data_IF_924365000123
#
_entry.id   IF_924365000123
#
_cell.length_a   1.000
_cell.length_b   1.000
_cell.length_c   1.000
_cell.angle_alpha   90.00
_cell.angle_beta   90.00
_cell.angle_gamma   90.00
#
_symmetry.space_group_name_H-M   'P 1'
#
loop_
_entity.id
_entity.type
_entity.pdbx_description
1 polymer ?
#
# COMPACT_ATOMS: atom_id res chain seq x y z
N UNK A 1 -14.82 -6.67 -15.51
CA UNK A 1 -13.89 -7.20 -15.36
C UNK A 1 -13.14 -6.79 -14.08
N UNK A 2 -12.14 -8.12 -14.01
CA UNK A 2 -11.81 -8.37 -12.89
C UNK A 2 -10.33 -7.74 -12.80
N UNK A 3 -10.40 -6.79 -11.64
CA UNK A 3 -9.07 -6.13 -11.00
C UNK A 3 -8.37 -6.29 -10.04
N UNK A 4 -6.77 -6.00 -9.63
CA UNK A 4 -6.50 -5.88 -8.77
C UNK A 4 -6.19 -4.61 -8.07
N UNK A 5 -6.50 -4.57 -6.51
CA UNK A 5 -6.40 -3.61 -5.49
C UNK A 5 -5.98 -3.31 -4.84
N UNK A 6 -4.87 -2.72 -4.59
CA UNK A 6 -3.97 -2.87 -3.15
C UNK A 6 -4.25 -1.40 -2.65
N UNK A 7 -4.38 -2.07 -1.09
CA UNK A 7 -4.73 -0.63 -0.28
C UNK A 7 -3.45 -0.59 0.11
N UNK A 8 -3.22 0.71 1.02
CA UNK A 8 -2.25 0.83 2.23
C UNK A 8 -3.09 1.50 3.30
N UNK A 9 -3.10 0.99 4.15
CA UNK A 9 -3.57 1.56 5.84
C UNK A 9 -2.52 1.73 6.57
N UNK A 10 -2.97 2.40 7.80
CA UNK A 10 -2.31 2.21 9.38
C UNK A 10 -3.13 2.89 10.17
N UNK A 11 -2.12 3.09 11.01
CA UNK A 11 -3.28 3.88 12.63
C UNK A 11 -3.69 5.13 12.45
N UNK A 12 -4.58 5.37 11.84
CA UNK A 12 -5.16 6.61 11.96
C UNK A 12 -4.98 7.93 12.44
N UNK A 13 -4.11 7.60 14.40
CA UNK A 13 -3.04 8.57 15.03
C UNK A 13 -2.17 9.05 13.91
N UNK A 14 -1.63 8.11 13.42
CA UNK A 14 -0.87 8.35 12.63
C UNK A 14 -0.51 9.26 11.23
N UNK A 15 -1.86 9.93 10.89
CA UNK A 15 -2.12 10.28 9.56
C UNK A 15 -1.51 11.57 9.52
N UNK A 16 -1.06 12.18 10.73
CA UNK A 16 -0.62 13.34 9.90
C UNK A 16 0.76 13.06 9.90
N UNK A 17 1.87 11.95 10.40
CA UNK A 17 2.90 12.01 10.41
C UNK A 17 3.10 11.37 8.72
N UNK A 18 2.25 10.33 8.48
CA UNK A 18 2.62 9.52 7.22
C UNK A 18 2.33 11.15 5.63
N UNK A 19 1.07 11.83 5.97
CA UNK A 19 0.83 12.83 5.23
C UNK A 19 2.15 13.47 4.75
N UNK A 20 2.81 13.96 6.12
CA UNK A 20 4.10 15.01 6.31
C UNK A 20 4.95 13.99 6.07
N UNK A 21 5.76 13.08 5.35
CA UNK A 21 6.39 12.08 4.83
C UNK A 21 7.43 11.73 5.86
N UNK A 22 7.11 11.40 7.13
CA UNK A 22 7.17 11.35 8.70
C UNK A 22 7.59 9.76 8.30
N UNK A 23 8.47 9.01 8.93
CA UNK A 23 8.83 7.66 9.05
C UNK A 23 7.87 7.20 10.52
N UNK A 24 7.04 5.95 10.03
CA UNK A 24 6.51 5.72 11.07
C UNK A 24 7.73 4.46 11.65
N UNK A 25 7.60 4.77 12.79
CA UNK A 25 8.58 4.03 13.46
C UNK A 25 7.77 3.04 14.16
N UNK A 26 8.47 1.14 14.20
CA UNK A 26 8.39 0.40 15.10
C UNK A 26 8.04 1.10 16.60
N UNK A 27 9.22 1.46 17.26
CA UNK A 27 9.13 1.40 18.17
C UNK A 27 8.12 2.49 19.13
N UNK A 28 7.52 3.30 18.09
CA UNK A 28 6.33 4.49 18.27
C UNK A 28 5.08 3.64 17.48
N UNK A 29 5.04 2.86 17.81
CA UNK A 29 3.94 1.70 17.15
C UNK A 29 3.12 2.44 15.95
N UNK A 30 4.24 2.86 15.03
CA UNK A 30 4.27 3.29 13.24
C UNK A 30 4.29 1.92 12.71
N UNK A 31 3.16 1.58 12.10
CA UNK A 31 3.17 0.44 10.77
C UNK A 31 2.27 0.72 9.50
N UNK A 32 2.38 0.07 9.00
CA UNK A 32 1.14 0.03 7.45
C UNK A 32 1.44 -1.34 6.88
N UNK A 33 0.05 -1.68 6.47
CA UNK A 33 -0.40 -2.73 6.17
C UNK A 33 -0.70 -2.03 4.25
N UNK A 34 0.72 -3.37 3.59
CA UNK A 34 -0.02 -2.93 2.29
C UNK A 34 -0.84 -4.31 1.96
N UNK A 35 -1.85 -4.18 1.00
CA UNK A 35 -2.37 -5.53 1.09
C UNK A 35 -3.23 -5.64 -0.63
N UNK A 36 -3.58 -6.73 -0.79
CA UNK A 36 -4.60 -6.30 -2.12
C UNK A 36 -6.20 -6.93 -1.35
N UNK A 37 -6.81 -6.99 -2.58
CA UNK A 37 -8.07 -7.45 -2.90
C UNK A 37 -8.24 -7.46 -4.48
N UNK A 38 -9.35 -8.51 -4.92
CA UNK A 38 -9.91 -8.20 -6.03
C UNK A 38 -11.32 -7.42 -6.26
N UNK A 39 -11.50 -7.09 -7.55
CA UNK A 39 -12.75 -6.48 -7.43
C UNK A 39 -13.67 -6.67 -8.85
N UNK A 40 -15.04 -7.61 -9.24
CA UNK A 40 -15.07 -8.14 -10.51
C UNK A 40 -16.43 -7.02 -10.53
N UNK A 41 -16.78 -5.81 -10.12
CA UNK A 41 -18.11 -5.34 -10.21
C UNK A 41 -17.37 -4.04 -10.76
N UNK A 42 -17.69 -3.84 -11.82
CA UNK A 42 -17.37 -2.52 -12.19
C UNK A 42 -17.90 -1.02 -11.73
N UNK A 43 -18.95 -1.34 -11.09
CA UNK A 43 -19.42 -0.20 -10.66
C UNK A 43 -18.91 -0.09 -9.49
N UNK A 44 -18.39 -0.82 -8.67
CA UNK A 44 -17.88 -0.36 -7.25
C UNK A 44 -16.47 0.31 -7.72
N UNK A 45 -15.88 1.55 -6.97
CA UNK A 45 -14.90 1.88 -7.35
C UNK A 45 -14.04 1.28 -5.91
N UNK A 46 -12.50 1.68 -6.32
CA UNK A 46 -11.53 1.04 -5.98
C UNK A 46 -11.13 1.46 -4.06
N UNK A 47 -11.78 2.35 -3.85
CA UNK A 47 -11.64 3.02 -2.39
C UNK A 47 -12.87 2.24 -1.77
N UNK A 48 -13.61 1.90 -1.96
CA UNK A 48 -14.76 1.13 -1.94
C UNK A 48 -14.79 -0.32 -1.82
N UNK A 49 -13.78 -0.95 -2.96
CA UNK A 49 -13.78 -2.29 -2.21
C UNK A 49 -12.69 -2.38 -1.77
N UNK A 50 -11.63 -1.82 -1.10
CA UNK A 50 -10.24 -1.63 -0.04
C UNK A 50 -11.28 -1.48 1.15
N UNK A 51 -11.79 -0.65 1.46
CA UNK A 51 -12.68 -0.69 2.65
C UNK A 51 -13.66 -1.36 3.09
N UNK A 52 -14.19 -2.42 2.37
CA UNK A 52 -14.57 -3.45 2.25
C UNK A 52 -13.81 -4.36 3.19
N UNK A 53 -12.54 -4.45 2.42
CA UNK A 53 -11.67 -5.86 2.67
C UNK A 53 -10.91 -5.48 4.00
N UNK A 54 -10.20 -3.98 4.10
CA UNK A 54 -10.05 -3.39 5.27
C UNK A 54 -10.90 -3.87 7.02
N UNK A 55 -12.32 -3.48 6.35
CA UNK A 55 -12.91 -3.12 7.84
C UNK A 55 -13.22 -5.28 7.89
N UNK A 56 -13.04 -5.64 7.38
CA UNK A 56 -12.85 -7.59 7.16
C UNK A 56 -11.59 -8.08 8.40
N UNK A 57 -10.66 -7.12 7.54
CA UNK A 57 -9.10 -7.21 8.40
C UNK A 57 -9.03 -6.88 10.09
N UNK A 58 -9.43 -5.23 10.12
CA UNK A 58 -10.00 -4.88 11.26
C UNK A 58 -10.22 -5.38 12.60
N UNK A 59 -11.61 -5.93 11.88
CA UNK A 59 -12.75 -6.55 13.26
C UNK A 59 -12.34 -7.79 13.64
N UNK A 60 -11.26 -8.56 12.74
CA UNK A 60 -10.62 -10.16 13.29
C UNK A 60 -9.26 -10.04 14.07
N UNK A 61 -8.35 -8.72 13.80
CA UNK A 61 -6.95 -8.43 14.66
C UNK A 61 -6.54 -7.39 14.73
N UNK A 62 -7.20 -5.76 14.36
CA UNK A 62 -6.32 -4.83 14.82
C UNK A 62 -6.99 -3.86 15.55
N UNK A 63 -6.08 -4.18 17.01
CA UNK A 63 -7.07 -3.28 18.19
C UNK A 63 -7.18 -1.62 18.15
N UNK A 64 -6.83 -0.80 16.84
CA UNK A 64 -7.19 0.21 16.42
C UNK A 64 -8.21 0.84 15.72
N UNK A 65 -8.41 2.23 16.27
CA UNK A 65 -8.85 2.86 14.02
C UNK A 65 -7.47 3.00 13.08
N UNK A 66 -8.24 2.94 12.21
CA UNK A 66 -7.37 2.81 11.01
C UNK A 66 -7.83 3.44 10.28
N UNK A 67 -6.80 4.12 9.07
CA UNK A 67 -7.21 5.41 8.14
C UNK A 67 -6.74 4.94 7.07
N UNK A 68 -7.15 4.58 5.78
CA UNK A 68 -7.03 3.92 4.32
C UNK A 68 -6.57 5.53 3.75
N UNK A 69 -4.96 5.12 3.44
CA UNK A 69 -4.08 5.97 3.14
C UNK A 69 -3.85 6.43 1.43
N UNK A 70 -3.69 5.12 0.77
CA UNK A 70 -3.62 5.47 -0.92
C UNK A 70 -4.26 3.93 -1.01
N UNK A 71 -5.05 3.96 -2.29
CA UNK A 71 -5.27 2.77 -3.26
C UNK A 71 -5.23 2.76 -4.71
N UNK A 72 -4.23 1.89 -5.05
CA UNK A 72 -4.15 1.88 -6.64
C UNK A 72 -5.05 0.24 -7.37
N UNK A 73 -5.07 0.70 -8.13
CA UNK A 73 -6.02 -0.42 -9.12
C UNK A 73 -5.08 -0.80 -10.53
N UNK A 74 -5.21 -2.01 -10.58
CA UNK A 74 -4.36 -2.57 -11.79
C UNK A 74 -5.39 -3.34 -12.32
N UNK A 75 -5.31 -3.90 -13.89
CA UNK A 75 -5.67 -5.16 -14.15
C UNK A 75 -5.12 -6.40 -13.36
N UNK A 76 -6.50 -7.11 -13.71
CA UNK A 76 -5.92 -8.30 -12.79
C UNK A 76 -4.59 -8.67 -12.81
N UNK A 77 -3.73 -9.21 -11.99
CA UNK A 77 -2.88 -9.63 -11.80
C UNK A 77 -2.71 -11.06 -11.27
N UNK A 78 -1.58 -12.20 -11.72
CA UNK A 78 -1.68 -13.11 -11.50
C UNK A 78 -0.84 -13.00 -9.91
N UNK A 79 -0.87 -14.17 -9.19
CA UNK A 79 0.21 -14.18 -7.65
C UNK A 79 -0.62 -12.82 -6.16
N UNK A 80 0.27 -12.44 -5.87
CA UNK A 80 0.75 -12.03 -5.02
C UNK A 80 1.26 -10.25 -5.05
N UNK A 81 0.48 -9.36 -5.39
CA UNK A 81 0.90 -8.31 -6.21
C UNK A 81 1.36 -7.38 -5.03
N UNK A 82 0.57 -7.48 -3.77
CA UNK A 82 0.90 -6.65 -2.86
C UNK A 82 2.65 -7.32 -1.90
N UNK A 83 2.85 -8.35 -2.47
CA UNK A 83 4.06 -8.87 -2.35
C UNK A 83 5.24 -8.48 -2.75
N UNK A 84 4.96 -8.35 -3.85
CA UNK A 84 6.09 -7.87 -4.94
C UNK A 84 6.03 -6.15 -5.00
N UNK A 85 5.32 -6.23 -3.96
CA UNK A 85 5.55 -3.98 -4.00
C UNK A 85 6.20 -4.24 -3.35
N UNK A 86 5.50 -4.59 -1.85
CA UNK A 86 6.38 -4.95 -0.25
C UNK A 86 7.48 -5.01 -0.58
N UNK A 87 8.32 -6.12 -1.59
CA UNK A 87 9.59 -6.33 -2.23
C UNK A 87 10.19 -5.36 -2.70
N UNK A 88 9.70 -4.27 -3.22
CA UNK A 88 10.32 -3.39 -3.99
C UNK A 88 10.50 -2.24 -2.97
N UNK A 89 9.91 -2.04 -2.23
CA UNK A 89 10.17 -1.31 -0.61
C UNK A 89 11.80 -1.51 -0.67
N UNK A 90 12.22 -1.16 -1.47
CA UNK A 90 13.40 -1.16 -1.39
C UNK A 90 14.21 0.01 -0.66
N UNK A 91 15.27 -0.31 0.18
CA UNK A 91 16.24 0.36 0.41
C UNK A 91 16.38 -0.72 1.52
N UNK A 92 17.76 -0.66 1.45
CA UNK A 92 18.25 -1.84 2.76
C UNK A 92 17.80 -1.45 4.39
N UNK A 93 17.38 0.18 4.45
CA UNK A 93 16.68 -0.26 5.73
C UNK A 93 15.43 -0.80 5.82
N UNK A 94 14.53 -0.59 5.26
CA UNK A 94 13.24 -1.50 5.30
C UNK A 94 13.52 -2.84 5.20
N UNK A 95 13.92 -3.23 4.31
CA UNK A 95 13.99 -4.47 4.21
C UNK A 95 15.04 -5.36 5.53
N UNK A 96 15.68 -3.84 6.05
CA UNK A 96 16.17 -4.62 7.10
C UNK A 96 15.36 -4.52 8.48
N UNK A 97 14.65 -3.35 8.46
CA UNK A 97 13.72 -3.56 9.97
C UNK A 97 12.59 -4.63 9.66
N UNK A 98 12.18 -4.92 8.70
CA UNK A 98 10.95 -6.00 7.95
C UNK A 98 12.00 -7.36 9.10
N UNK A 99 12.80 -7.44 8.23
CA UNK A 99 13.89 -8.68 8.88
C UNK A 99 14.13 -9.00 9.97
N UNK A 100 14.33 -7.22 10.67
CA UNK A 100 15.14 -7.89 12.29
C UNK A 100 13.30 -8.37 12.58
N UNK A 101 12.35 -7.73 12.22
CA UNK A 101 11.16 -8.09 13.27
C UNK A 101 10.68 -9.37 12.70
N UNK A 102 11.14 -10.07 11.76
CA UNK A 102 10.90 -11.59 11.41
C UNK A 102 11.57 -12.24 11.89
N UNK A 103 13.07 -11.98 11.73
CA UNK A 103 14.03 -13.04 12.42
C UNK A 103 14.84 -12.70 13.33
N UNK A 104 14.73 -12.16 14.14
CA UNK A 104 14.70 -11.56 15.69
C UNK A 104 14.37 -13.23 16.58
N UNK A 105 15.66 -14.01 17.37
CA UNK A 105 14.93 -14.90 18.53
C UNK A 105 14.03 -14.30 19.22
N UNK A 106 12.81 -14.80 18.98
CA UNK A 106 11.68 -14.52 19.72
C UNK A 106 11.42 -14.86 21.01
N UNK A 107 11.50 -14.51 21.92
CA UNK A 107 10.98 -15.10 23.07
C UNK A 107 9.72 -15.45 23.40
N UNK A 108 9.53 -16.96 23.91
CA UNK A 108 8.20 -17.99 23.68
C UNK A 108 7.27 -17.01 23.82
N UNK A 109 7.51 -16.17 24.21
CA UNK A 109 6.06 -15.25 24.62
C UNK A 109 5.73 -13.78 23.89
N UNK A 110 6.79 -13.96 23.12
CA UNK A 110 6.73 -12.79 21.94
C UNK A 110 5.84 -12.93 20.69
N UNK A 111 4.36 -12.25 20.13
CA UNK A 111 4.00 -12.36 19.22
C UNK A 111 4.33 -11.42 18.47
N UNK A 112 4.46 -11.60 16.92
CA UNK A 112 5.10 -10.25 15.78
C UNK A 112 3.97 -10.69 14.90
N UNK A 113 3.96 -8.89 14.46
CA UNK A 113 3.32 -8.90 13.23
C UNK A 113 3.80 -9.87 11.88
N UNK A 114 2.46 -10.26 11.49
CA UNK A 114 2.34 -10.95 9.84
C UNK A 114 3.87 -10.14 8.89
N UNK A 115 3.82 -10.82 7.76
CA UNK A 115 4.60 -10.17 6.62
C UNK A 115 3.98 -9.05 6.21
N UNK A 116 2.94 -9.08 6.24
CA UNK A 116 1.84 -7.71 5.46
C UNK A 116 2.26 -6.25 6.16
N UNK A 117 2.95 -6.36 7.37
CA UNK A 117 2.87 -5.62 7.76
C UNK A 117 4.43 -4.96 7.66
N UNK A 118 4.32 -3.54 7.08
CA UNK A 118 5.44 -2.52 7.19
C UNK A 118 5.75 -1.64 8.48
N UNK A 119 7.11 -1.81 8.39
CA UNK A 119 8.32 -0.67 9.79
C UNK A 119 9.14 0.51 9.01
N UNK A 120 9.45 1.31 9.84
CA UNK A 120 10.30 2.41 9.75
C UNK A 120 10.06 3.03 7.66
N UNK A 121 8.49 3.45 7.09
CA UNK A 121 8.83 3.32 5.97
C UNK A 121 7.92 4.81 5.65
N UNK A 122 8.07 5.42 5.18
CA UNK A 122 7.81 6.73 4.82
C UNK A 122 6.73 6.71 3.45
N UNK A 123 5.98 7.68 3.20
CA UNK A 123 5.25 8.00 2.54
C UNK A 123 5.57 7.58 0.81
N UNK A 124 6.57 8.42 0.94
CA UNK A 124 7.50 8.51 -0.66
C UNK A 124 7.78 7.28 -0.94
N UNK A 125 8.43 6.19 0.35
CA UNK A 125 8.94 4.85 -0.06
C UNK A 125 7.90 3.79 -0.25
N UNK A 126 6.58 4.47 -0.07
CA UNK A 126 5.36 3.64 -0.44
C UNK A 126 5.16 3.93 -2.31
N UNK A 127 4.86 5.15 -1.99
CA UNK A 127 4.89 5.66 -3.76
C UNK A 127 6.00 5.55 -4.54
N UNK A 128 7.31 5.51 -4.11
CA UNK A 128 8.45 4.89 -4.58
C UNK A 128 8.32 3.62 -5.26
N UNK A 129 8.02 2.09 -4.29
CA UNK A 129 7.71 0.93 -4.54
C UNK A 129 6.72 0.93 -5.27
N UNK A 130 5.71 1.61 -5.49
CA UNK A 130 4.21 1.52 -6.43
C UNK A 130 4.90 1.74 -7.90
N UNK A 131 5.60 2.93 -8.15
CA UNK A 131 6.13 3.37 -9.25
C UNK A 131 7.05 2.27 -9.86
N UNK A 132 8.14 1.68 -9.15
CA UNK A 132 8.73 0.46 -9.37
C UNK A 132 7.78 -0.57 -10.28
N UNK A 133 6.75 -1.04 -9.41
CA UNK A 133 5.96 -1.80 -10.05
C UNK A 133 5.57 -1.87 -11.08
N UNK A 134 4.90 -0.41 -10.78
CA UNK A 134 4.22 0.17 -12.45
C UNK A 134 5.25 0.05 -13.45
N UNK A 135 6.57 0.04 -13.57
CA UNK A 135 7.51 0.25 -14.08
C UNK A 135 7.52 -0.98 -14.82
N UNK A 136 7.90 -2.10 -13.81
CA UNK A 136 8.46 -3.42 -13.96
C UNK A 136 6.59 -4.22 -15.06
N UNK A 137 5.84 -3.72 -14.54
CA UNK A 137 4.75 -4.20 -15.19
C UNK A 137 4.47 -4.18 -16.52
N UNK A 138 4.53 -2.34 -16.80
CA UNK A 138 4.81 -2.33 -18.38
C UNK A 138 6.25 -2.83 -18.87
N UNK A 139 6.70 -2.95 -18.45
CA UNK A 139 8.21 -3.54 -19.43
C UNK A 139 7.96 -4.51 -19.38
N UNK A 140 7.46 -5.62 -18.27
CA UNK A 140 7.39 -7.22 -19.08
C UNK A 140 6.44 -7.43 -19.66
N UNK A 141 4.78 -6.15 -20.11
CA UNK A 141 3.58 -7.12 -20.69
C UNK A 141 3.86 -6.19 -22.08
N UNK A 142 4.85 -5.26 -22.38
CA UNK A 142 4.50 -4.11 -23.42
C UNK A 142 5.95 -4.04 -24.24
N UNK A 143 7.04 -4.37 -23.62
CA UNK A 143 8.10 -4.08 -23.85
C UNK A 143 8.49 -2.30 -24.21
N UNK A 144 9.71 -1.66 -24.14
CA UNK A 144 10.02 -0.28 -24.74
C UNK A 144 9.22 0.82 -25.10
N UNK A 145 8.54 -0.03 -26.49
CA UNK A 145 7.61 1.07 -27.33
C UNK A 145 6.20 0.93 -26.93
N UNK A 146 5.87 -0.03 -26.36
CA UNK A 146 4.89 0.36 -25.82
C UNK A 146 4.87 0.79 -23.70
N UNK A 147 6.01 1.28 -23.65
CA UNK A 147 6.37 1.37 -22.11
C UNK A 147 6.31 3.35 -22.00
N UNK A 148 6.28 3.88 -23.32
CA UNK A 148 6.29 5.37 -23.13
C UNK A 148 4.90 5.77 -23.19
N UNK A 149 4.13 4.78 -24.46
CA UNK A 149 2.58 5.36 -24.35
C UNK A 149 1.81 5.06 -23.29
N UNK A 150 2.05 3.87 -22.24
CA UNK A 150 1.55 3.22 -21.23
C UNK A 150 1.95 4.37 -20.28
N UNK A 151 3.26 4.94 -19.88
CA UNK A 151 3.57 5.93 -18.95
C UNK A 151 2.97 6.92 -18.87
N UNK A 152 2.95 7.81 -20.30
CA UNK A 152 1.74 8.43 -20.50
C UNK A 152 0.44 8.90 -20.17
N UNK A 153 -0.48 7.31 -20.47
CA UNK A 153 -1.87 6.81 -19.94
C UNK A 153 -1.81 6.90 -18.67
N UNK A 154 -0.72 6.20 -17.65
CA UNK A 154 -1.07 6.09 -16.32
C UNK A 154 -0.39 7.62 -15.64
N UNK A 155 0.41 8.33 -16.50
CA UNK A 155 0.39 9.78 -16.02
C UNK A 155 -0.94 10.47 -15.94
N UNK A 156 -1.21 10.56 -17.11
CA UNK A 156 -2.73 11.19 -17.51
C UNK A 156 -3.86 10.36 -16.48
N UNK A 157 -3.94 9.39 -15.81
CA UNK A 157 -4.78 8.84 -15.23
C UNK A 157 -4.33 9.30 -13.69
N UNK A 158 -3.50 9.20 -12.63
CA UNK A 158 -2.97 9.35 -11.97
C UNK A 158 -2.65 11.22 -11.92
N UNK A 159 -2.94 11.88 -12.54
CA UNK A 159 -2.90 13.39 -13.02
C UNK A 159 -4.45 13.67 -12.85
N UNK A 160 -5.44 12.93 -13.36
CA UNK A 160 -7.22 12.79 -12.35
C UNK A 160 -7.11 12.57 -11.15
N UNK A 161 -6.70 11.78 -10.34
CA UNK A 161 -6.72 11.58 -9.18
C UNK A 161 -5.85 11.96 -8.43
N UNK A 162 -4.95 13.21 -8.96
CA UNK A 162 -3.97 14.17 -8.10
C UNK A 162 -4.61 14.74 -6.41
N UNK A 163 -6.19 15.29 -6.94
CA UNK A 163 -6.83 15.64 -5.98
C UNK A 163 -7.38 14.69 -5.08
N UNK A 164 -7.55 13.45 -5.36
CA UNK A 164 -7.62 12.26 -3.79
C UNK A 164 -6.25 12.35 -3.43
N UNK A 165 -5.30 12.17 -3.61
CA UNK A 165 -3.88 11.77 -2.98
C UNK A 165 -3.49 13.26 -2.76
N UNK A 166 -3.69 14.82 -3.37
CA UNK A 166 -3.29 15.65 -2.44
C UNK A 166 -3.16 16.19 -1.02
N UNK A 167 -4.05 17.22 -1.12
CA UNK A 167 -4.19 17.84 0.31
C UNK A 167 -5.02 16.61 1.12
N UNK A 168 -6.19 15.72 0.54
CA UNK A 168 -7.27 15.53 1.18
C UNK A 168 -6.80 14.21 1.58
N UNK A 169 -6.03 13.75 1.83
CA UNK A 169 -5.03 12.63 2.40
C UNK A 169 -5.53 12.27 3.86
N UNK A 170 -5.84 13.92 4.56
CA UNK A 170 -5.73 14.34 5.80
C UNK A 170 -7.12 14.89 6.34
N UNK A 171 -7.50 15.52 5.71
CA UNK A 171 -8.46 16.75 5.73
C UNK A 171 -9.97 15.49 5.45
N UNK A 172 -9.95 14.81 4.37
CA UNK A 172 -11.26 13.55 4.12
C UNK A 172 -10.93 12.29 4.26
N UNK A 173 -11.28 11.85 5.77
CA UNK A 173 -11.11 10.65 6.31
C UNK A 173 -12.30 10.28 5.10
N UNK A 174 -12.02 9.15 4.39
CA UNK A 174 -13.37 8.17 4.06
C UNK A 174 -14.01 7.32 4.92
N UNK A 175 -15.24 8.13 4.64
CA UNK A 175 -16.43 7.09 5.87
C UNK A 175 -16.59 5.70 5.89
N UNK A 176 -15.68 5.41 7.19
CA UNK A 176 -15.79 3.60 7.55
C UNK A 176 -16.70 3.29 7.93
#
# INVERSE_FOLDING_TARGET
MKRTIIYVFGPKRLSPQYSSNTELKLQEGGWLKIGQTSEENDNIDKWESAMVRINQEVRTGIPEVCQLFEVFEYPEQTGNTDDAIRSLLTDDIYNLECSKVHNQNIDKYEIRAGREFVYGVTRSQVLNAIAKFERNLILDNYGKEGFDNLMQMIKDNNSGDSHAYGGGLVEEPHPV
#
